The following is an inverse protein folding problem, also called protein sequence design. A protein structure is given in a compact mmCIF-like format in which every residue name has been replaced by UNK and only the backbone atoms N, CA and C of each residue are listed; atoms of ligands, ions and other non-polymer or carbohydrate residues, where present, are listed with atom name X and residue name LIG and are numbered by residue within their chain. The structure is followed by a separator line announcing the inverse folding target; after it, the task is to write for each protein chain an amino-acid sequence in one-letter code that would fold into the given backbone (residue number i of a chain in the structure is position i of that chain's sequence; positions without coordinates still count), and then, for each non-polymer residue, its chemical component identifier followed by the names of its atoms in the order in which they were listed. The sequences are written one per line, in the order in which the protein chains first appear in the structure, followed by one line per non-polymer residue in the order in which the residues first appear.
data_IF_830031993277
#
_entry.id   IF_830031993277
#
_cell.length_a   1.000
_cell.length_b   1.000
_cell.length_c   1.000
_cell.angle_alpha   90.00
_cell.angle_beta   90.00
_cell.angle_gamma   90.00
#
_symmetry.space_group_name_H-M   'P 1'
#
loop_
_entity.id
_entity.type
_entity.pdbx_description
1 polymer ?
#
# COMPACT_ATOMS: atom_id res chain seq x y z
N UNK A 1 -16.70 27.61 -29.24
CA UNK A 1 -15.95 27.45 -28.27
C UNK A 1 -16.57 27.08 -27.11
N UNK A 2 -16.10 25.74 -26.46
CA UNK A 2 -15.94 25.71 -24.61
C UNK A 2 -16.88 25.50 -23.90
N UNK A 3 -17.30 24.08 -23.74
CA UNK A 3 -17.34 23.57 -22.80
C UNK A 3 -16.48 22.46 -22.62
N UNK A 4 -15.31 22.90 -21.96
CA UNK A 4 -14.53 21.51 -21.36
C UNK A 4 -14.76 21.52 -19.81
N UNK A 5 -15.54 20.32 -19.58
CA UNK A 5 -16.14 20.01 -18.36
C UNK A 5 -14.95 19.81 -17.30
N UNK A 6 -14.56 20.37 -16.68
CA UNK A 6 -13.92 21.00 -15.35
C UNK A 6 -13.93 20.04 -14.40
N UNK A 7 -14.02 18.64 -14.01
CA UNK A 7 -14.05 18.10 -13.21
C UNK A 7 -13.39 18.24 -11.86
N UNK A 8 -14.05 19.75 -11.30
CA UNK A 8 -12.96 20.03 -10.01
C UNK A 8 -12.95 18.75 -8.83
N UNK A 9 -11.69 18.94 -8.19
CA UNK A 9 -11.30 18.75 -6.54
C UNK A 9 -12.09 17.69 -6.05
N UNK A 10 -11.61 16.39 -6.34
CA UNK A 10 -12.01 15.26 -5.45
C UNK A 10 -10.76 15.58 -4.00
N UNK A 11 -11.35 15.34 -2.46
CA UNK A 11 -10.96 16.12 -1.56
C UNK A 11 -10.17 14.95 -0.94
N UNK A 12 -9.35 16.03 -0.36
CA UNK A 12 -8.00 14.98 0.41
C UNK A 12 -8.50 14.26 1.35
N UNK A 13 -8.77 13.11 1.77
CA UNK A 13 -9.04 12.16 2.75
C UNK A 13 -7.54 11.50 2.87
N UNK A 14 -6.97 12.59 4.30
CA UNK A 14 -5.81 12.09 4.44
C UNK A 14 -6.53 10.89 5.67
N UNK A 15 -6.44 10.25 5.46
CA UNK A 15 -6.32 8.84 6.04
C UNK A 15 -5.46 8.91 6.78
N UNK A 16 -5.70 9.73 8.07
CA UNK A 16 -4.77 9.32 8.81
C UNK A 16 -4.61 7.77 9.35
N UNK A 17 -3.23 7.24 8.59
CA UNK A 17 -2.82 5.71 9.56
C UNK A 17 -1.98 5.70 10.79
N UNK A 18 -2.91 4.97 11.47
CA UNK A 18 -2.49 4.79 12.82
C UNK A 18 -1.15 3.95 12.63
N UNK A 19 -0.06 4.18 13.23
CA UNK A 19 1.23 3.69 13.63
C UNK A 19 0.82 2.57 14.27
N UNK A 20 1.09 1.04 13.81
CA UNK A 20 0.57 -0.13 14.65
C UNK A 20 2.25 -0.33 15.46
N UNK A 21 1.90 -0.57 16.42
CA UNK A 21 3.53 -1.66 16.93
C UNK A 21 3.82 -2.63 16.54
N UNK A 22 5.44 -2.20 16.23
CA UNK A 22 6.74 -3.54 15.94
C UNK A 22 6.38 -4.66 16.39
N UNK A 23 6.00 -5.97 15.13
CA UNK A 23 6.65 -7.47 15.54
C UNK A 23 7.58 -7.78 16.56
N UNK A 24 7.43 -8.17 17.30
CA UNK A 24 8.45 -8.56 17.97
C UNK A 24 9.48 -9.62 17.47
N UNK A 25 10.99 -9.49 17.72
CA UNK A 25 11.84 -10.22 17.30
C UNK A 25 11.23 -12.18 17.50
N UNK A 26 11.00 -12.32 17.08
CA UNK A 26 10.83 -13.81 17.41
C UNK A 26 11.48 -14.92 16.35
N UNK A 27 12.23 -15.66 17.22
CA UNK A 27 13.13 -17.10 16.98
C UNK A 27 11.87 -17.93 16.43
N UNK A 28 11.58 -17.74 15.23
CA UNK A 28 10.65 -18.83 14.33
C UNK A 28 11.43 -20.38 14.53
N UNK A 29 10.14 -20.93 15.25
CA UNK A 29 10.68 -22.63 15.24
C UNK A 29 10.77 -22.99 13.68
N UNK A 30 10.00 -22.79 12.87
CA UNK A 30 10.16 -23.23 11.55
C UNK A 30 10.13 -21.97 10.66
N UNK A 31 10.86 -22.52 8.87
CA UNK A 31 10.47 -21.23 8.42
C UNK A 31 10.21 -21.18 6.98
N UNK A 32 9.03 -20.44 6.15
CA UNK A 32 8.30 -20.93 5.21
C UNK A 32 8.60 -19.46 4.60
N UNK A 33 8.37 -19.81 2.92
CA UNK A 33 7.89 -18.66 2.47
C UNK A 33 6.84 -18.19 2.49
N UNK A 34 6.73 -16.58 3.11
CA UNK A 34 5.50 -15.73 3.07
C UNK A 34 4.65 -16.18 1.45
N UNK A 35 3.44 -16.36 1.91
CA UNK A 35 2.68 -16.07 0.61
C UNK A 35 1.29 -15.40 1.07
N UNK A 36 0.66 -14.59 0.10
CA UNK A 36 -0.48 -14.06 -0.21
C UNK A 36 -2.10 -14.93 -0.42
N UNK A 37 -2.91 -15.26 0.25
CA UNK A 37 -4.09 -15.84 -0.51
C UNK A 37 -5.04 -14.36 0.00
N UNK A 38 -5.91 -14.60 -1.41
CA UNK A 38 -7.37 -14.33 -1.49
C UNK A 38 -8.61 -15.51 -1.35
N UNK A 39 -9.62 -15.09 -0.21
CA UNK A 39 -10.57 -15.51 -0.07
C UNK A 39 -11.56 -15.80 -1.16
N UNK A 40 -12.51 -16.81 -1.25
CA UNK A 40 -13.53 -16.85 -2.46
C UNK A 40 -14.28 -16.16 -2.31
N UNK A 41 -14.64 -15.45 -3.41
CA UNK A 41 -15.93 -14.27 -3.36
C UNK A 41 -14.85 -12.60 -3.28
N UNK A 42 -13.79 -12.70 -3.40
CA UNK A 42 -12.37 -11.48 -3.61
C UNK A 42 -12.27 -11.50 -4.97
N UNK A 43 -13.67 -10.67 -5.44
CA UNK A 43 -12.81 -10.32 -7.23
C UNK A 43 -12.45 -9.16 -7.30
N UNK A 44 -12.15 -9.02 -8.89
CA UNK A 44 -12.20 -7.66 -9.62
C UNK A 44 -13.35 -6.69 -9.33
N UNK A 45 -14.48 -7.45 -9.75
CA UNK A 45 -16.07 -6.45 -9.80
C UNK A 45 -15.86 -5.82 -8.35
N UNK A 46 -16.01 -6.85 -7.02
CA UNK A 46 -16.49 -6.36 -5.92
C UNK A 46 -15.20 -5.68 -5.34
N UNK A 47 -13.90 -5.55 -5.82
CA UNK A 47 -12.92 -4.92 -4.65
C UNK A 47 -12.91 -3.25 -5.80
N UNK A 48 -13.66 -3.19 -7.23
CA UNK A 48 -13.91 -1.85 -7.98
C UNK A 48 -15.22 -1.55 -7.08
N UNK A 49 -16.23 -1.74 -7.18
CA UNK A 49 -17.46 -1.45 -5.92
C UNK A 49 -16.86 -1.00 -4.93
N UNK A 50 -15.95 -1.83 -4.08
CA UNK A 50 -15.72 -1.20 -3.02
C UNK A 50 -14.92 -0.35 -2.64
N UNK A 51 -13.91 -0.15 -3.45
CA UNK A 51 -13.11 1.16 -3.41
C UNK A 51 -14.16 2.16 -4.11
N UNK A 52 -15.00 2.05 -5.10
CA UNK A 52 -15.83 3.41 -5.71
C UNK A 52 -16.41 3.64 -4.61
N UNK A 53 -17.34 2.95 -3.59
CA UNK A 53 -18.07 2.96 -1.97
C UNK A 53 -16.83 3.87 -1.03
N UNK A 54 -15.69 3.68 -0.56
CA UNK A 54 -14.78 4.22 0.13
C UNK A 54 -14.56 5.62 -0.34
N UNK A 55 -14.30 5.66 -1.55
CA UNK A 55 -14.22 7.11 -2.10
C UNK A 55 -15.25 8.00 -2.11
N UNK A 56 -16.41 7.65 -2.07
CA UNK A 56 -17.67 8.10 -1.86
C UNK A 56 -17.64 9.08 -0.72
N UNK A 57 -18.12 10.51 -0.84
CA UNK A 57 -18.12 11.74 0.57
C UNK A 57 -19.42 10.44 1.57
N UNK A 58 -19.09 10.96 2.41
CA UNK A 58 -20.17 10.24 3.79
C UNK A 58 -21.64 10.55 3.51
N UNK A 59 -21.83 11.61 3.07
CA UNK A 59 -23.63 11.94 2.83
C UNK A 59 -23.86 10.96 1.77
N UNK A 60 -23.00 10.71 0.34
CA UNK A 60 -23.80 10.28 -0.75
C UNK A 60 -23.17 8.26 0.24
N UNK A 61 -22.16 8.26 0.64
CA UNK A 61 -22.33 6.34 1.52
C UNK A 61 -23.39 6.22 1.87
N UNK A 62 -23.74 7.06 3.13
CA UNK A 62 -24.98 7.14 3.81
C UNK A 62 -26.81 7.04 2.65
N UNK A 63 -26.57 8.04 1.48
CA UNK A 63 -27.23 7.71 0.52
C UNK A 63 -27.28 6.21 0.04
N UNK A 64 -26.52 5.72 -0.55
CA UNK A 64 -26.01 4.66 -1.06
C UNK A 64 -26.67 3.79 -0.34
N UNK A 65 -26.18 3.50 1.21
CA UNK A 65 -26.92 2.22 2.00
C UNK A 65 -28.09 2.51 2.35
N UNK A 66 -28.94 3.27 2.12
CA UNK A 66 -30.37 3.22 2.32
C UNK A 66 -30.47 2.25 1.27
N UNK A 67 -30.55 1.56 0.33
CA UNK A 67 -30.44 0.90 -0.65
C UNK A 67 -30.43 -0.49 0.12
N UNK A 68 -31.15 -1.66 0.14
CA UNK A 68 -31.22 -2.91 0.97
C UNK A 68 -30.25 -3.54 0.38
N UNK A 69 -30.34 -3.59 -0.82
CA UNK A 69 -28.97 -4.86 -1.82
C UNK A 69 -27.45 -4.28 -1.55
N UNK A 70 -27.33 -2.77 -0.95
CA UNK A 70 -26.51 -2.53 -1.35
C UNK A 70 -25.57 -2.35 0.01
N UNK A 71 -26.52 -2.35 1.30
CA UNK A 71 -25.96 -2.94 2.76
C UNK A 71 -25.95 -4.53 2.86
N UNK A 72 -26.94 -5.45 2.43
CA UNK A 72 -26.66 -6.65 1.95
C UNK A 72 -25.16 -6.82 1.66
N UNK A 73 -24.85 -6.36 0.30
CA UNK A 73 -23.56 -6.92 -0.17
C UNK A 73 -22.46 -6.43 0.81
N UNK A 74 -22.58 -4.67 1.08
CA UNK A 74 -21.31 -4.59 1.76
C UNK A 74 -20.94 -5.54 3.23
N UNK A 75 -21.60 -5.70 3.63
CA UNK A 75 -22.01 -6.64 4.81
C UNK A 75 -21.30 -8.06 4.54
N UNK A 76 -21.27 -8.90 3.46
CA UNK A 76 -21.08 -9.92 2.53
C UNK A 76 -19.59 -9.55 2.52
N UNK A 77 -19.33 -8.24 1.85
CA UNK A 77 -17.70 -8.07 1.43
C UNK A 77 -17.38 -7.95 2.56
N UNK A 78 -17.58 -7.04 3.64
CA UNK A 78 -16.77 -7.13 4.75
C UNK A 78 -16.23 -8.60 5.43
N UNK A 79 -17.16 -9.30 4.72
CA UNK A 79 -17.38 -10.91 5.99
C UNK A 79 -15.78 -11.42 5.31
N UNK A 80 -16.04 -11.17 4.04
CA UNK A 80 -14.98 -11.77 2.52
C UNK A 80 -13.72 -11.03 3.39
N UNK A 81 -13.83 -10.12 3.79
CA UNK A 81 -12.25 -9.28 4.05
C UNK A 81 -11.64 -9.78 5.69
N UNK A 82 -12.39 -10.23 6.58
CA UNK A 82 -12.67 -10.79 7.70
C UNK A 82 -11.87 -12.11 7.72
N UNK A 83 -12.65 -13.21 6.10
CA UNK A 83 -11.82 -14.38 6.32
C UNK A 83 -10.58 -13.95 5.72
N UNK A 84 -9.92 -12.95 4.78
CA UNK A 84 -8.72 -12.58 4.22
C UNK A 84 -7.65 -12.61 5.32
N UNK A 85 -7.86 -11.39 6.15
CA UNK A 85 -7.04 -11.16 7.55
C UNK A 85 -6.65 -12.49 8.45
N UNK A 86 -7.64 -12.91 8.38
CA UNK A 86 -7.39 -14.15 9.37
C UNK A 86 -6.78 -15.15 8.56
N UNK A 87 -6.90 -15.79 7.25
CA UNK A 87 -6.27 -16.48 6.79
C UNK A 87 -4.91 -16.46 6.35
N UNK A 88 -4.13 -15.06 6.04
CA UNK A 88 -2.80 -14.67 6.06
C UNK A 88 -2.19 -14.26 6.87
N UNK A 89 -1.97 -15.11 7.57
CA UNK A 89 -1.19 -15.68 9.48
C UNK A 89 0.65 -15.17 9.28
N UNK A 90 1.06 -14.82 8.34
CA UNK A 90 2.66 -14.76 8.42
C UNK A 90 3.21 -12.99 8.93
N UNK A 91 2.27 -12.02 9.33
CA UNK A 91 2.35 -10.86 10.28
C UNK A 91 2.92 -11.50 11.50
N UNK A 92 2.85 -10.61 12.23
CA UNK A 92 3.27 -10.70 13.74
C UNK A 92 3.27 -11.96 14.47
N UNK A 93 2.74 -12.74 14.62
CA UNK A 93 2.51 -13.59 15.33
C UNK A 93 3.15 -15.16 14.39
N UNK A 94 3.18 -14.88 12.99
CA UNK A 94 3.74 -15.95 12.38
C UNK A 94 4.83 -16.38 12.01
N UNK A 95 5.38 -17.47 11.17
CA UNK A 95 6.70 -17.97 10.72
C UNK A 95 7.77 -16.52 10.24
N UNK A 96 8.88 -16.75 10.53
CA UNK A 96 10.03 -16.04 9.67
C UNK A 96 10.08 -16.31 8.48
N UNK A 97 10.82 -15.93 6.78
CA UNK A 97 11.34 -16.51 5.73
C UNK A 97 12.99 -17.12 6.40
N UNK A 98 13.26 -16.84 7.04
CA UNK A 98 14.69 -17.43 7.13
C UNK A 98 15.55 -17.28 8.82
N UNK A 99 16.58 -17.88 8.88
CA UNK A 99 17.37 -18.14 9.88
C UNK A 99 17.98 -16.76 10.08
N UNK A 100 18.60 -16.72 8.65
CA UNK A 100 19.25 -15.50 8.23
C UNK A 100 18.66 -14.08 8.86
N UNK A 101 17.25 -13.80 8.44
CA UNK A 101 16.32 -12.84 8.64
C UNK A 101 16.57 -12.02 10.01
N UNK A 102 16.44 -13.25 11.21
CA UNK A 102 16.59 -12.93 12.14
C UNK A 102 17.60 -12.50 12.68
N UNK A 103 18.71 -13.11 12.19
CA UNK A 103 20.41 -12.34 12.76
C UNK A 103 20.34 -10.85 11.66
N UNK A 104 19.78 -10.73 10.70
CA UNK A 104 20.04 -9.10 9.87
C UNK A 104 19.29 -8.18 10.78
N UNK A 105 19.86 -7.36 11.51
CA UNK A 105 19.43 -6.55 11.32
C UNK A 105 19.20 -4.99 10.28
N UNK A 106 17.87 -4.52 10.31
CA UNK A 106 17.34 -3.37 9.10
C UNK A 106 18.60 -2.08 9.27
N UNK A 107 19.44 -1.86 8.52
CA UNK A 107 19.63 -0.27 9.50
C UNK A 107 18.99 0.80 8.39
N UNK A 108 18.80 1.85 9.47
CA UNK A 108 17.95 2.76 9.12
C UNK A 108 19.23 4.34 8.81
N UNK A 109 19.79 4.21 8.32
CA UNK A 109 21.01 5.63 7.84
C UNK A 109 20.43 7.09 7.49
N UNK A 110 20.67 7.97 8.81
CA UNK A 110 19.69 9.42 8.38
C UNK A 110 18.24 8.76 7.79
N UNK A 111 17.29 7.88 9.01
CA UNK A 111 16.05 7.84 8.38
C UNK A 111 16.08 6.84 7.29
N UNK A 112 16.94 6.44 6.84
CA UNK A 112 16.42 5.63 5.57
C UNK A 112 17.14 4.17 5.33
N UNK A 113 16.13 3.23 5.04
CA UNK A 113 16.79 2.05 4.67
C UNK A 113 18.27 1.72 3.85
N UNK A 114 19.29 0.90 4.17
CA UNK A 114 20.13 0.90 3.08
C UNK A 114 19.66 0.32 1.62
N UNK A 115 20.58 0.64 0.65
CA UNK A 115 20.29 0.73 -0.50
C UNK A 115 19.78 -1.01 -1.00
N UNK A 116 20.93 -1.93 -0.21
CA UNK A 116 21.02 -3.46 -0.61
C UNK A 116 19.68 -4.00 0.26
N UNK A 117 19.11 -3.49 1.58
CA UNK A 117 17.98 -4.16 2.04
C UNK A 117 16.68 -3.75 1.19
N UNK A 118 16.83 -2.77 1.19
CA UNK A 118 15.33 -1.50 0.51
C UNK A 118 15.26 -2.61 -1.11
N UNK A 119 16.03 -3.07 -1.60
CA UNK A 119 15.76 -4.23 -2.97
C UNK A 119 15.50 -5.16 -2.42
N UNK A 120 16.21 -5.85 -1.19
CA UNK A 120 15.71 -7.33 -0.48
C UNK A 120 13.92 -6.93 -0.26
N UNK A 121 13.63 -5.93 0.67
CA UNK A 121 12.67 -5.48 1.06
C UNK A 121 11.07 -5.51 -0.36
N UNK A 122 11.49 -4.68 -1.40
CA UNK A 122 11.21 -4.30 -2.34
C UNK A 122 10.55 -6.01 -3.06
N UNK A 123 11.65 -6.32 -3.45
CA UNK A 123 11.80 -7.77 -3.71
C UNK A 123 10.02 -9.05 -3.11
N UNK A 124 10.75 -8.72 -2.03
CA UNK A 124 10.15 -9.30 -1.03
C UNK A 124 8.28 -9.05 -1.08
N UNK A 125 8.01 -7.39 -0.71
CA UNK A 125 6.51 -6.63 -0.80
C UNK A 125 6.09 -7.09 -2.23
N UNK A 126 7.20 -6.87 -3.27
CA UNK A 126 6.63 -7.08 -4.55
C UNK A 126 6.18 -8.55 -5.19
N UNK A 127 6.45 -9.31 -4.65
CA UNK A 127 6.17 -10.85 -4.52
C UNK A 127 5.18 -11.14 -3.82
N UNK A 128 4.56 -10.43 -3.05
CA UNK A 128 3.61 -10.49 -1.85
C UNK A 128 2.36 -9.63 -2.36
N UNK A 129 2.60 -9.22 -3.23
CA UNK A 129 1.68 -8.46 -4.26
C UNK A 129 1.37 -8.63 -5.25
N UNK A 130 2.24 -9.16 -6.32
CA UNK A 130 1.63 -10.20 -7.04
C UNK A 130 1.16 -11.74 -6.74
N UNK A 131 1.32 -12.66 -5.61
CA UNK A 131 0.61 -13.56 -4.91
C UNK A 131 -0.78 -12.51 -4.91
N UNK A 132 -1.60 -11.74 -4.34
CA UNK A 132 -2.33 -11.50 -4.61
C UNK A 132 -3.14 -10.75 -6.15
N UNK A 133 -2.25 -10.19 -6.98
CA UNK A 133 -2.85 -9.87 -8.50
C UNK A 133 -2.77 -11.38 -9.14
N UNK A 134 -2.22 -12.38 -9.37
CA UNK A 134 -2.35 -13.62 -9.46
C UNK A 134 -3.44 -14.67 -9.61
N UNK A 135 -3.83 -14.68 -8.16
CA UNK A 135 -5.26 -14.64 -7.57
C UNK A 135 -6.60 -14.58 -8.08
N UNK A 136 -6.51 -12.88 -8.85
CA UNK A 136 -7.40 -11.69 -9.42
C UNK A 136 -7.09 -12.58 -10.72
N UNK A 137 -6.05 -12.75 -11.54
CA UNK A 137 -5.94 -13.16 -13.02
C UNK A 137 -5.28 -11.82 -13.47
N UNK A 138 -4.65 -11.17 -12.61
CA UNK A 138 -3.39 -9.91 -12.86
C UNK A 138 -2.41 -9.77 -13.44
N UNK A 139 -1.90 -9.16 -14.31
CA UNK A 139 -0.59 -9.18 -14.87
C UNK A 139 0.02 -8.46 -13.49
N UNK A 140 1.33 -9.26 -13.84
CA UNK A 140 2.20 -9.11 -12.69
C UNK A 140 2.91 -7.26 -12.70
N UNK A 141 3.03 -6.93 -11.42
CA UNK A 141 3.95 -5.66 -11.25
C UNK A 141 5.61 -5.99 -11.52
N UNK A 142 6.17 -4.78 -11.92
CA UNK A 142 7.76 -5.15 -12.29
C UNK A 142 8.60 -4.54 -11.24
N UNK A 143 9.65 -4.96 -10.72
CA UNK A 143 10.78 -4.27 -10.09
C UNK A 143 11.25 -3.39 -11.04
N UNK A 144 11.59 -1.84 -11.04
CA UNK A 144 12.10 -1.26 -11.64
C UNK A 144 13.37 -0.43 -10.75
N UNK A 145 14.23 0.16 -11.29
CA UNK A 145 15.37 0.69 -10.79
C UNK A 145 14.65 2.18 -10.38
N UNK A 146 14.08 2.67 -11.57
CA UNK A 146 13.06 4.15 -11.12
C UNK A 146 12.53 4.19 -10.26
N UNK A 147 11.59 2.74 -10.55
CA UNK A 147 10.21 3.34 -9.30
C UNK A 147 11.08 3.15 -8.02
N UNK A 148 12.13 2.26 -7.51
CA UNK A 148 13.11 1.98 -6.56
C UNK A 148 13.84 3.76 -6.36
N UNK A 149 14.44 4.54 -6.71
CA UNK A 149 15.07 5.66 -6.87
C UNK A 149 13.80 6.71 -6.48
N UNK A 150 12.88 6.60 -6.64
CA UNK A 150 11.52 7.32 -6.63
C UNK A 150 11.32 7.12 -5.40
N UNK A 151 11.19 5.80 -4.70
CA UNK A 151 10.88 5.05 -2.91
C UNK A 151 11.98 5.88 -2.15
N UNK A 152 13.35 6.10 -2.00
CA UNK A 152 14.11 6.46 -1.89
C UNK A 152 13.64 8.27 -1.89
N UNK A 153 13.64 8.81 -2.99
CA UNK A 153 13.25 10.56 -3.10
C UNK A 153 12.52 10.90 -2.00
N UNK A 154 11.17 9.98 -2.11
CA UNK A 154 9.90 10.03 -1.17
C UNK A 154 10.12 10.11 0.13
N UNK A 155 11.31 8.89 0.74
CA UNK A 155 11.78 8.63 2.18
C UNK A 155 12.57 9.58 2.84
N UNK A 156 13.14 10.30 1.66
CA UNK A 156 13.98 11.37 2.06
C UNK A 156 13.11 12.84 2.29
N UNK A 157 11.92 13.03 1.57
CA UNK A 157 11.53 13.77 1.81
C UNK A 157 10.47 13.61 2.99
N UNK A 158 10.15 12.62 3.32
CA UNK A 158 9.44 11.96 5.06
C UNK A 158 10.28 12.43 5.81
N UNK A 159 11.87 11.95 6.10
CA UNK A 159 12.74 12.45 6.93
C UNK A 159 13.13 14.35 6.58
N UNK A 160 13.46 14.45 5.79
CA UNK A 160 13.51 15.79 5.74
C UNK A 160 12.76 17.13 6.24
N UNK A 161 11.73 16.44 6.09
CA UNK A 161 10.31 17.04 6.77
C UNK A 161 9.43 16.88 7.94
N UNK A 162 10.74 15.75 8.88
CA UNK A 162 9.85 15.29 9.73
C UNK A 162 8.12 14.79 9.74
N UNK A 163 7.95 13.93 8.67
CA UNK A 163 6.37 13.53 8.53
C UNK A 163 7.05 11.85 8.77
N UNK A 164 5.44 11.48 8.87
CA UNK A 164 5.25 10.01 9.39
C UNK A 164 4.24 9.99 8.54
N UNK A 165 3.39 7.99 8.86
CA UNK A 165 2.15 7.73 8.68
C UNK A 165 1.15 8.26 9.41
N UNK A 166 1.26 8.47 10.99
CA UNK A 166 0.43 9.47 11.50
C UNK A 166 0.50 11.13 11.08
N UNK A 167 1.16 12.06 10.09
CA UNK A 167 0.23 12.46 9.66
C UNK A 167 -0.63 12.56 8.09
N UNK A 168 -0.55 11.01 8.16
CA UNK A 168 -1.10 10.63 6.78
C UNK A 168 0.18 11.08 5.66
N UNK A 169 -0.46 10.97 4.40
CA UNK A 169 0.58 11.04 2.87
C UNK A 169 0.86 12.25 2.67
N UNK A 170 2.19 12.63 2.94
CA UNK A 170 3.33 13.72 2.69
C UNK A 170 3.16 14.54 1.21
N UNK A 171 1.83 14.81 0.43
CA UNK A 171 1.59 15.18 -0.66
C UNK A 171 2.60 15.87 -1.87
N UNK A 172 2.83 16.97 -0.81
CA UNK A 172 4.29 17.70 -1.75
C UNK A 172 5.58 17.21 -1.28
N UNK A 173 5.76 16.20 -0.43
CA UNK A 173 7.31 15.50 -0.76
C UNK A 173 7.05 14.67 -1.45
N UNK A 174 6.01 14.12 -1.93
CA UNK A 174 5.44 12.95 -2.97
C UNK A 174 5.78 13.98 -4.37
N UNK A 175 5.41 14.86 -4.60
CA UNK A 175 5.31 15.52 -5.80
C UNK A 175 6.62 16.50 -6.01
N UNK A 176 7.67 16.71 -5.32
CA UNK A 176 8.98 16.75 -5.33
C UNK A 176 9.66 15.72 -5.81
N UNK A 177 9.05 14.42 -5.07
CA UNK A 177 10.10 13.11 -5.27
C UNK A 177 10.32 13.20 -6.90
N UNK A 178 8.56 12.56 -6.78
CA UNK A 178 8.47 12.43 -8.70
C UNK A 178 9.46 13.38 -9.64
N UNK A 179 9.09 14.74 -9.70
CA UNK A 179 9.62 15.89 -10.50
C UNK A 179 10.76 15.43 -10.40
N UNK A 180 11.88 15.08 -9.21
CA UNK A 180 13.30 15.28 -9.54
C UNK A 180 13.21 13.86 -9.71
N UNK A 181 12.61 12.33 -9.99
CA UNK A 181 12.75 11.32 -10.19
C UNK A 181 12.54 11.42 -11.90
N UNK A 182 11.80 12.87 -12.32
CA UNK A 182 11.37 12.91 -14.20
C UNK A 182 10.03 12.57 -14.12
N UNK A 183 9.40 11.81 -13.42
CA UNK A 183 7.55 11.57 -13.59
C UNK A 183 7.03 13.25 -13.33
N UNK A 184 6.14 12.99 -14.01
CA UNK A 184 5.30 14.41 -13.99
C UNK A 184 3.78 13.96 -13.19
N UNK A 185 3.80 14.53 -12.11
CA UNK A 185 1.93 13.82 -11.76
C UNK A 185 0.90 15.28 -12.30
N UNK A 186 0.13 14.30 -12.82
CA UNK A 186 -1.42 15.11 -12.99
C UNK A 186 -1.72 15.97 -11.35
N UNK A 187 -1.90 17.31 -11.40
CA UNK A 187 -2.62 17.62 -10.25
C UNK A 187 -2.06 17.81 -9.10
N UNK A 188 -0.90 18.05 -8.46
CA UNK A 188 -0.19 17.62 -7.24
C UNK A 188 -1.02 16.98 -6.41
N UNK A 189 -1.45 15.46 -7.00
CA UNK A 189 -1.76 14.59 -5.88
C UNK A 189 -0.96 13.12 -5.63
N UNK A 190 -1.38 12.68 -4.30
CA UNK A 190 -0.48 11.16 -4.12
C UNK A 190 -1.00 10.02 -5.67
N UNK A 191 -0.51 9.65 -6.65
CA UNK A 191 -1.09 8.41 -7.42
C UNK A 191 0.33 7.70 -7.82
N UNK A 192 1.07 7.71 -6.41
CA UNK A 192 2.42 6.51 -7.04
C UNK A 192 2.58 5.53 -5.30
N UNK A 193 2.06 6.17 -4.21
CA UNK A 193 2.39 5.40 -2.91
C UNK A 193 1.31 5.19 -2.17
N UNK A 194 1.30 3.63 -1.67
CA UNK A 194 0.68 3.10 -0.62
C UNK A 194 1.85 3.29 0.52
N UNK A 195 0.85 3.55 1.57
CA UNK A 195 1.58 2.87 2.87
C UNK A 195 1.19 2.75 4.25
N UNK A 196 2.07 2.13 4.73
CA UNK A 196 1.78 1.39 5.81
C UNK A 196 2.95 2.62 6.73
N UNK A 197 2.46 2.02 8.23
CA UNK A 197 3.33 2.29 9.19
C UNK A 197 3.56 2.33 10.75
N UNK A 198 4.73 2.11 11.17
CA UNK A 198 4.68 1.58 12.08
C UNK A 198 6.21 1.94 13.75
N UNK A 199 5.52 2.01 14.92
CA UNK A 199 6.08 2.54 16.10
C UNK A 199 7.03 1.16 16.06
N UNK A 200 8.31 2.14 16.19
CA UNK A 200 9.94 1.21 16.51
C UNK A 200 9.97 0.13 18.12
N UNK A 201 10.54 -0.47 17.91
CA UNK A 201 10.65 -1.21 19.39
C UNK A 201 12.39 -1.26 19.43
N UNK A 202 13.15 -2.09 20.14
CA UNK A 202 14.35 -1.67 20.49
C UNK A 202 15.53 -2.46 18.99
N UNK A 203 14.77 -3.34 18.80
CA UNK A 203 15.56 -3.60 17.39
C UNK A 203 14.90 -4.18 16.03
N UNK A 204 14.83 -3.26 15.02
CA UNK A 204 14.31 -3.75 13.68
C UNK A 204 15.29 -4.83 12.82
N UNK A 205 15.11 -6.30 13.27
CA UNK A 205 15.85 -7.35 12.41
C UNK A 205 14.77 -7.16 10.95
N UNK A 206 15.42 -8.13 10.31
CA UNK A 206 14.89 -8.06 8.79
C UNK A 206 13.35 -9.01 9.05
N UNK A 207 13.69 -9.90 9.81
CA UNK A 207 12.41 -10.56 9.85
C UNK A 207 11.16 -9.70 10.48
N UNK A 208 11.31 -8.87 11.17
CA UNK A 208 10.44 -8.15 12.05
C UNK A 208 9.82 -7.00 11.14
N UNK A 209 10.59 -6.49 9.99
CA UNK A 209 10.36 -5.48 9.15
C UNK A 209 9.73 -6.10 8.01
N UNK A 210 9.73 -7.13 7.85
CA UNK A 210 9.23 -8.96 6.44
C UNK A 210 7.75 -8.67 7.10
N UNK A 211 7.59 -8.94 8.75
CA UNK A 211 6.04 -9.13 9.20
C UNK A 211 5.21 -8.27 9.30
N UNK A 212 5.82 -6.83 9.29
CA UNK A 212 5.05 -5.13 9.04
C UNK A 212 5.10 -5.37 7.77
N UNK A 213 5.67 -5.60 6.89
CA UNK A 213 5.44 -4.79 5.83
C UNK A 213 4.42 -6.26 5.11
N UNK A 214 4.65 -7.50 5.64
CA UNK A 214 3.47 -8.18 5.31
C UNK A 214 1.80 -8.02 5.96
N UNK A 215 2.53 -7.16 7.47
CA UNK A 215 1.16 -7.15 8.10
C UNK A 215 0.28 -5.57 7.29
N UNK A 216 0.97 -4.53 7.00
CA UNK A 216 0.03 -3.78 6.10
C UNK A 216 -0.08 -3.70 4.70
N UNK A 217 0.30 -4.38 4.35
CA UNK A 217 0.09 -5.07 2.52
C UNK A 217 -1.41 -6.32 3.17
N UNK A 218 -1.72 -6.71 4.37
CA UNK A 218 -2.66 -7.51 4.93
C UNK A 218 -3.84 -6.17 4.72
N UNK A 219 -3.83 -5.30 5.39
CA UNK A 219 -4.55 -4.21 6.00
C UNK A 219 -4.87 -3.33 4.69
N UNK A 220 -3.91 -3.30 3.84
CA UNK A 220 -4.39 -2.64 2.43
C UNK A 220 -5.46 -3.54 1.69
N UNK A 221 -4.66 -4.55 1.48
CA UNK A 221 -5.70 -5.37 0.77
C UNK A 221 -7.07 -5.56 0.87
N UNK A 222 -7.37 -6.24 2.62
CA UNK A 222 -8.32 -6.80 2.96
C UNK A 222 -8.99 -5.04 3.60
N UNK A 223 -8.96 -3.81 3.54
CA UNK A 223 -9.27 -2.45 3.58
C UNK A 223 -9.77 -2.65 5.49
N UNK A 224 -8.80 -3.02 6.62
CA UNK A 224 -9.18 -2.75 7.67
C UNK A 224 -7.80 -2.24 8.53
N UNK A 225 -8.25 -1.07 9.52
CA UNK A 225 -8.50 -0.04 9.51
C UNK A 225 -7.80 -0.08 11.10
N UNK A 226 -7.70 -0.92 11.40
CA UNK A 226 -7.42 -0.93 12.98
C UNK A 226 -5.51 -1.70 13.50
N UNK A 227 -5.30 -0.95 13.84
CA UNK A 227 -3.70 -0.98 14.44
C UNK A 227 -2.85 -2.34 14.93
N UNK A 228 -3.98 -3.20 15.39
CA UNK A 228 -3.52 -4.72 15.27
C UNK A 228 -4.60 -5.22 15.20
N UNK A 229 -4.77 -7.33 15.22
CA UNK A 229 -5.31 -7.95 15.06
C UNK A 229 -6.52 -8.01 16.30
N UNK A 230 -6.78 -7.63 17.35
CA UNK A 230 -7.53 -7.71 18.32
C UNK A 230 -8.88 -6.98 18.00
N UNK A 231 -9.43 -6.23 16.79
CA UNK A 231 -10.43 -5.91 16.35
C UNK A 231 -10.97 -6.49 14.85
N UNK A 232 -10.33 -7.74 14.50
CA UNK A 232 -10.21 -8.90 13.30
C UNK A 232 -11.49 -9.04 12.80
N UNK A 233 -12.49 -9.19 13.78
CA UNK A 233 -13.56 -10.09 13.84
C UNK A 233 -15.31 -8.94 13.51
N UNK A 234 -14.19 -8.09 13.80
CA UNK A 234 -15.46 -6.22 13.99
C UNK A 234 -15.72 -5.84 12.30
N UNK A 235 -16.42 -6.16 11.26
CA UNK A 235 -17.21 -5.51 10.46
C UNK A 235 -16.98 -4.06 10.29
N UNK A 236 -17.07 -3.08 11.27
CA UNK A 236 -16.74 -1.94 11.61
C UNK A 236 -15.31 -1.30 11.24
N UNK A 237 -14.49 -2.35 11.33
CA UNK A 237 -12.87 -2.39 11.06
C UNK A 237 -12.57 -1.90 9.17
N UNK A 238 -13.87 -2.78 8.30
CA UNK A 238 -13.45 -2.57 7.15
C UNK A 238 -14.00 -1.66 6.42
N UNK A 239 -13.41 -0.73 6.10
CA UNK A 239 -13.88 -0.10 4.80
C UNK A 239 -12.84 1.08 3.99
N UNK A 240 -11.60 0.77 4.34
CA UNK A 240 -10.36 2.09 3.53
C UNK A 240 -10.27 0.94 2.58
N UNK A 241 -10.61 0.65 1.32
CA UNK A 241 -9.95 -0.14 0.28
C UNK A 241 -9.44 0.45 -1.02
N UNK A 242 -9.12 1.65 -0.52
CA UNK A 242 -8.24 2.85 -1.58
C UNK A 242 -6.97 2.01 -1.90
N UNK A 243 -6.41 2.19 -1.15
CA UNK A 243 -5.49 1.18 -1.59
C UNK A 243 -5.12 -0.23 -2.11
N UNK A 244 -6.02 -1.02 -1.66
CA UNK A 244 -5.95 -2.47 -2.64
C UNK A 244 -6.75 -2.35 -3.69
N UNK A 245 -7.42 -0.61 -4.18
CA UNK A 245 -7.69 -0.19 -5.58
C UNK A 245 -6.65 0.21 -5.86
N UNK A 246 -6.00 0.72 -5.00
CA UNK A 246 -4.07 1.10 -6.09
C UNK A 246 -2.86 -0.71 -6.31
N UNK A 247 -2.95 -1.17 -5.08
CA UNK A 247 -2.26 -2.24 -5.81
C UNK A 247 -2.78 -3.39 -6.78
N UNK A 248 -4.26 -2.92 -6.98
CA UNK A 248 -5.11 -3.92 -8.00
C UNK A 248 -5.23 -3.31 -9.36
N UNK A 249 -5.02 -1.91 -9.56
CA UNK A 249 -5.96 -1.21 -10.21
C UNK A 249 -6.88 -1.06 -10.86
N UNK A 250 -7.60 -1.14 -9.80
CA UNK A 250 -9.52 -1.67 -10.14
C UNK A 250 -10.06 -0.30 -9.58
N UNK A 251 -9.95 1.10 -9.39
CA UNK A 251 -9.81 2.48 -9.43
C UNK A 251 -11.44 3.03 -10.23
N UNK A 252 -11.31 2.05 -11.20
CA UNK A 252 -12.52 2.39 -12.66
C UNK A 252 -12.36 3.12 -13.36
N UNK A 253 -11.27 3.17 -13.70
CA UNK A 253 -10.72 3.64 -15.26
C UNK A 253 -10.56 2.90 -16.11
N UNK A 254 -10.13 3.18 -17.68
CA UNK A 254 -10.14 2.55 -18.46
C UNK A 254 -8.62 1.14 -18.63
N UNK A 255 -7.69 1.58 -17.95
CA UNK A 255 -6.34 0.81 -17.61
C UNK A 255 -6.34 -0.16 -16.25
N UNK A 256 -7.98 -0.41 -15.78
CA UNK A 256 -8.44 -1.18 -14.32
C UNK A 256 -7.23 -2.53 -14.95
N UNK A 257 -6.64 -2.84 -13.72
CA UNK A 257 -6.27 -4.31 -13.80
C UNK A 257 -4.85 -4.34 -14.47
N UNK A 258 -4.14 -3.55 -15.30
CA UNK A 258 -2.97 -2.58 -15.54
C UNK A 258 -1.60 -3.15 -14.49
N UNK A 259 -0.14 -3.46 -15.09
CA UNK A 259 0.64 -3.48 -14.15
C UNK A 259 1.15 -1.93 -13.83
N UNK A 260 2.36 -2.21 -12.71
CA UNK A 260 3.31 -1.18 -12.56
C UNK A 260 4.34 -1.56 -12.02
N UNK A 261 5.74 -0.35 -12.41
CA UNK A 261 6.77 -0.59 -12.21
C UNK A 261 6.94 -0.03 -10.56
N UNK A 262 7.26 -1.55 -10.19
CA UNK A 262 7.55 -1.04 -8.44
C UNK A 262 9.26 -0.49 -7.53
N UNK A 263 8.48 -0.28 -6.92
CA UNK A 263 9.71 -0.06 -5.73
C UNK A 263 9.37 0.05 -4.60
N UNK A 264 10.43 0.29 -3.67
CA UNK A 264 9.99 0.05 -1.77
C UNK A 264 11.10 1.13 -1.20
N UNK A 265 10.59 1.86 -0.18
CA UNK A 265 11.70 2.05 0.78
C UNK A 265 10.80 2.13 1.93
N UNK A 266 11.89 2.89 3.31
CA UNK A 266 11.34 3.07 4.28
C UNK A 266 11.95 4.65 4.68
N UNK A 267 11.20 5.53 5.53
CA UNK A 267 11.16 6.44 6.26
C UNK A 267 11.10 6.47 7.73
N UNK A 268 11.98 6.69 8.13
CA UNK A 268 12.06 6.80 9.98
C UNK A 268 12.23 8.43 10.20
N UNK A 269 11.49 8.34 11.69
CA UNK A 269 11.69 9.46 12.11
C UNK A 269 10.84 9.60 13.39
N UNK A 270 11.58 10.25 14.48
CA UNK A 270 10.75 10.13 15.65
C UNK A 270 10.02 9.21 16.53
N UNK A 271 10.79 7.90 16.57
CA UNK A 271 10.49 6.34 16.76
C UNK A 271 9.49 5.99 15.91
N UNK A 272 9.02 6.29 14.79
CA UNK A 272 7.79 5.42 14.07
C UNK A 272 8.75 5.80 12.62
N UNK A 273 8.31 4.09 11.57
CA UNK A 273 9.17 4.10 10.41
C UNK A 273 7.62 4.28 9.45
N UNK A 274 7.96 4.68 8.54
CA UNK A 274 7.10 3.91 7.34
C UNK A 274 7.52 3.52 5.99
N UNK A 275 6.77 2.50 5.35
CA UNK A 275 6.34 2.01 4.62
C UNK A 275 6.15 2.30 3.40
N UNK A 276 7.33 2.68 2.38
CA UNK A 276 6.62 2.88 1.32
C UNK A 276 6.66 2.06 0.13
N UNK A 277 5.12 2.14 -0.20
CA UNK A 277 5.22 0.94 -1.55
C UNK A 277 4.66 1.80 -2.76
N UNK A 278 5.33 1.65 -3.17
CA UNK A 278 5.84 2.79 -5.06
C UNK A 278 5.22 2.16 -6.30
N UNK A 279 4.08 2.38 -6.53
CA UNK A 279 3.79 1.82 -7.58
C UNK A 279 3.78 2.97 -8.31
N UNK A 280 4.19 2.75 -9.57
CA UNK A 280 4.47 3.72 -10.78
C UNK A 280 3.52 2.92 -11.82
N UNK A 281 2.60 3.95 -13.02
CA UNK A 281 1.62 3.11 -13.48
C UNK A 281 2.27 2.99 -14.76
N UNK A 282 2.27 1.97 -15.61
CA UNK A 282 2.87 1.70 -16.72
C UNK A 282 2.41 2.24 -18.16
N UNK A 283 0.82 2.39 -17.96
CA UNK A 283 0.09 3.04 -18.52
C UNK A 283 0.52 4.20 -18.96
N UNK A 284 0.92 5.50 -18.13
CA UNK A 284 1.92 6.23 -18.14
C UNK A 284 2.98 6.64 -18.67
N UNK A 285 3.41 5.76 -19.77
CA UNK A 285 4.80 5.83 -20.56
C UNK A 285 3.94 5.99 -21.68
N UNK A 286 2.61 5.45 -21.97
CA UNK A 286 2.30 5.37 -23.56
C UNK A 286 1.01 6.14 -23.43
N UNK A 287 0.33 6.01 -22.59
CA UNK A 287 -1.25 6.36 -22.07
C UNK A 287 -0.65 8.38 -22.65
N UNK A 288 -1.74 9.25 -22.70
CA UNK A 288 -1.53 10.64 -22.77
C UNK A 288 -0.26 11.17 -23.39
N UNK A 289 -0.05 10.61 -24.80
CA UNK A 289 1.34 10.35 -25.28
C UNK A 289 3.25 10.78 -24.26
N UNK A 290 2.84 10.26 -23.38
CA UNK A 290 3.64 9.93 -22.15
C UNK A 290 4.06 11.38 -21.46
N UNK A 291 3.52 12.37 -21.41
CA UNK A 291 3.21 13.62 -21.05
C UNK A 291 3.52 13.46 -19.50
N UNK A 292 2.60 12.77 -18.83
CA UNK A 292 3.44 12.44 -17.16
C UNK A 292 4.28 10.93 -17.28
N UNK A 293 5.01 10.20 -18.25
CA UNK A 293 6.60 9.93 -18.00
C UNK A 293 7.36 10.59 -17.94
N UNK A 294 7.87 11.85 -18.67
CA UNK A 294 8.56 12.94 -18.47
C UNK A 294 10.06 12.21 -18.68
N UNK A 295 10.64 12.43 -17.80
CA UNK A 295 12.19 11.89 -18.01
C UNK A 295 12.44 10.87 -17.32
N UNK A 296 11.18 9.87 -16.37
CA UNK A 296 11.45 8.70 -16.09
C UNK A 296 12.05 7.94 -16.44
N UNK A 297 12.76 7.27 -15.68
CA UNK A 297 13.66 6.03 -16.32
C UNK A 297 13.45 4.82 -14.78
N UNK A 298 12.31 4.02 -15.96
CA UNK A 298 11.88 2.50 -15.13
C UNK A 298 13.05 1.75 -14.87
#
# INVERSE_FOLDING_TARGET
MKKIVKTALIALLASAGFAAMQAAPAQAAAYSKARFTLPKGYTKANLKKAYLYSEMPKSQQKKWLKNKKNAAWLKKWRKINVKGMKANTFDQKGQGESAKDNKTVVTLKNGQVAPGQAKTLATYSLRLINDARGKMGLPKWKYSKGSQTLAKYIAAEYVANKKTIATGHYVPGIVRACNKAGLRLPGNYNYVEDMAGFKDGKLVTMTAMKKDIYFGLKTMVFGYRAANLAKVSQLSQYGEWSHAGDLMNTQGGHYDGDWDYYGFSVSYTGGTYSLHYIGVPSHLKWAYGGAYWGKFKA
#
